data_IF_667293994891
#
_entry.id   IF_667293994891
#
_cell.length_a   1.000
_cell.length_b   1.000
_cell.length_c   1.000
_cell.angle_alpha   90.00
_cell.angle_beta   90.00
_cell.angle_gamma   90.00
#
_symmetry.space_group_name_H-M   'P 1'
#
loop_
_entity.id
_entity.type
_entity.pdbx_description
1 polymer ?
#
# COMPACT_ATOMS: atom_id res chain seq x y z
N UNK A 1 26.22 31.90 -33.05
CA UNK A 1 25.89 32.44 -31.56
C UNK A 1 24.33 31.79 -31.60
N UNK A 2 23.98 30.92 -32.30
CA UNK A 2 22.32 30.62 -31.55
C UNK A 2 22.19 29.18 -31.30
N UNK A 3 23.17 28.38 -31.74
CA UNK A 3 23.48 27.36 -30.77
C UNK A 3 23.32 26.38 -29.69
N UNK A 4 24.42 27.64 -29.28
CA UNK A 4 24.92 27.11 -27.24
C UNK A 4 23.83 27.45 -26.87
N UNK A 5 22.80 28.66 -26.78
CA UNK A 5 21.82 29.01 -26.10
C UNK A 5 20.50 27.83 -25.99
N UNK A 6 20.43 27.70 -27.10
CA UNK A 6 19.02 26.40 -26.79
C UNK A 6 19.58 24.89 -26.55
N UNK A 7 21.20 24.71 -26.47
CA UNK A 7 21.46 23.58 -25.60
C UNK A 7 21.50 23.95 -24.02
N UNK A 8 21.77 24.93 -23.42
CA UNK A 8 22.13 25.60 -22.11
C UNK A 8 20.29 25.45 -21.92
N UNK A 9 19.31 26.31 -22.29
CA UNK A 9 18.12 26.17 -21.91
C UNK A 9 17.47 24.82 -21.96
N UNK A 10 17.25 24.14 -22.62
CA UNK A 10 17.14 22.36 -22.98
C UNK A 10 17.96 21.48 -21.24
N UNK A 11 19.02 21.88 -21.19
CA UNK A 11 20.01 21.65 -20.33
C UNK A 11 19.36 22.14 -18.79
N UNK A 12 18.95 23.66 -18.65
CA UNK A 12 18.41 23.54 -17.12
C UNK A 12 16.79 23.70 -16.81
N UNK A 13 15.62 23.72 -18.27
CA UNK A 13 14.79 22.94 -17.94
C UNK A 13 14.43 21.32 -17.70
N UNK A 14 15.74 20.52 -18.09
CA UNK A 14 16.05 18.94 -17.55
C UNK A 14 16.55 18.79 -15.99
N UNK A 15 17.50 20.01 -15.31
CA UNK A 15 17.85 20.73 -14.37
C UNK A 15 16.49 20.57 -13.49
N UNK A 16 15.83 21.34 -14.17
CA UNK A 16 14.38 22.00 -13.43
C UNK A 16 13.52 20.85 -13.09
N UNK A 17 13.58 19.82 -14.12
CA UNK A 17 12.68 18.83 -13.70
C UNK A 17 12.91 17.20 -13.23
N UNK A 18 14.62 17.49 -12.82
CA UNK A 18 14.68 16.81 -12.03
C UNK A 18 15.01 16.83 -10.32
N UNK A 19 15.00 18.26 -10.74
CA UNK A 19 15.12 19.15 -8.95
C UNK A 19 13.25 19.17 -8.90
N UNK A 20 13.05 18.69 -9.52
CA UNK A 20 11.10 18.70 -9.16
C UNK A 20 10.44 17.30 -8.71
N UNK A 21 11.42 15.99 -9.69
CA UNK A 21 11.26 14.95 -8.96
C UNK A 21 11.58 14.88 -7.77
N UNK A 22 12.93 15.57 -6.97
CA UNK A 22 13.06 15.09 -5.74
C UNK A 22 12.91 16.11 -4.65
N UNK A 23 11.69 16.92 -4.89
CA UNK A 23 11.02 17.72 -4.12
C UNK A 23 9.46 17.00 -3.65
N UNK A 24 9.42 15.75 -4.13
CA UNK A 24 7.63 15.55 -4.22
C UNK A 24 7.19 14.45 -3.10
N UNK A 25 8.50 14.34 -1.98
CA UNK A 25 7.91 13.29 -1.23
C UNK A 25 7.87 13.85 0.08
N UNK A 26 7.41 14.75 0.82
CA UNK A 26 7.00 15.82 1.66
C UNK A 26 6.58 17.33 1.54
N UNK A 27 7.54 17.71 0.81
CA UNK A 27 7.53 19.35 1.04
C UNK A 27 7.05 20.16 -0.02
N UNK A 28 5.85 19.74 -0.39
CA UNK A 28 4.75 20.40 -1.51
C UNK A 28 4.20 21.78 -0.57
N UNK A 29 4.17 21.61 0.45
CA UNK A 29 3.29 23.21 0.90
C UNK A 29 4.42 24.47 0.79
N UNK A 30 5.55 24.45 0.97
CA UNK A 30 5.96 25.70 0.84
C UNK A 30 6.27 25.75 -0.80
N UNK A 31 6.56 25.04 -1.31
CA UNK A 31 7.18 25.35 -3.08
C UNK A 31 5.34 25.53 -3.89
N UNK A 32 4.43 24.80 -3.48
CA UNK A 32 3.26 25.12 -3.84
C UNK A 32 2.30 26.51 -3.60
N UNK A 33 2.45 26.70 -2.00
CA UNK A 33 2.64 28.53 -2.08
C UNK A 33 3.23 28.77 -2.06
N UNK A 34 4.54 29.37 -2.33
CA UNK A 34 5.32 29.94 -3.50
C UNK A 34 5.19 30.12 -4.83
N UNK A 35 4.53 29.27 -5.35
CA UNK A 35 4.59 28.80 -6.90
C UNK A 35 3.18 29.91 -7.32
N UNK A 36 2.62 29.37 -6.58
CA UNK A 36 0.84 30.37 -6.60
C UNK A 36 1.05 31.53 -6.20
N UNK A 37 1.29 31.90 -5.32
CA UNK A 37 1.37 33.12 -4.92
C UNK A 37 2.86 33.90 -6.34
N UNK A 38 3.47 33.09 -6.17
CA UNK A 38 4.35 33.86 -7.54
C UNK A 38 3.67 33.78 -8.76
N UNK A 39 3.05 32.93 -9.00
CA UNK A 39 2.24 32.78 -10.48
C UNK A 39 1.19 33.85 -10.02
N UNK A 40 0.47 34.30 -8.70
CA UNK A 40 -0.75 34.78 -8.40
C UNK A 40 -0.03 36.27 -9.27
N UNK A 41 0.87 36.52 -8.38
CA UNK A 41 1.48 37.97 -8.23
C UNK A 41 1.94 38.16 -9.91
N UNK A 42 2.68 37.30 -10.80
CA UNK A 42 2.78 36.98 -12.41
C UNK A 42 1.19 38.31 -12.78
N UNK A 43 0.47 36.79 -13.12
CA UNK A 43 -0.41 37.30 -13.45
C UNK A 43 -1.12 38.69 -12.53
N UNK A 44 -1.23 39.48 -11.72
CA UNK A 44 -1.66 40.52 -11.39
C UNK A 44 -0.66 41.66 -11.79
N UNK A 45 0.42 41.34 -12.36
CA UNK A 45 1.01 42.43 -13.04
C UNK A 45 1.28 42.52 -14.17
N UNK A 46 0.58 40.88 -15.09
CA UNK A 46 0.22 41.24 -16.33
C UNK A 46 -0.95 42.20 -16.56
N UNK A 47 -1.98 41.87 -15.96
CA UNK A 47 -3.70 42.19 -15.94
C UNK A 47 -3.66 43.55 -15.74
N UNK A 48 -2.14 44.57 -14.97
CA UNK A 48 -2.58 45.88 -14.61
C UNK A 48 -1.72 46.50 -14.93
N UNK A 49 -0.73 46.24 -16.07
CA UNK A 49 0.57 46.91 -16.95
C UNK A 49 1.62 47.29 -15.05
N UNK A 50 1.54 46.32 -14.77
CA UNK A 50 2.88 46.62 -13.93
C UNK A 50 2.54 47.32 -12.70
N UNK A 51 1.01 47.79 -12.28
CA UNK A 51 0.37 48.04 -11.04
C UNK A 51 1.14 47.02 -9.65
N UNK A 52 1.83 47.87 -8.59
CA UNK A 52 2.76 46.86 -7.82
C UNK A 52 1.00 46.47 -6.90
N UNK A 53 0.15 47.21 -6.79
CA UNK A 53 -0.96 46.81 -5.85
C UNK A 53 -1.74 46.04 -6.44
N UNK A 54 -2.02 45.58 -7.82
CA UNK A 54 -2.72 44.66 -8.03
C UNK A 54 -1.32 43.09 -8.65
N UNK A 55 -1.08 43.65 -8.26
CA UNK A 55 0.52 42.51 -8.51
C UNK A 55 0.47 41.72 -7.13
N UNK A 56 0.42 42.96 -6.01
CA UNK A 56 0.76 42.19 -4.61
C UNK A 56 -0.01 41.75 -3.87
N UNK A 57 -1.66 42.26 -4.62
CA UNK A 57 -3.44 41.57 -4.00
C UNK A 57 -2.97 39.99 -4.72
N UNK A 58 -2.54 40.03 -6.34
CA UNK A 58 -2.73 38.82 -7.00
C UNK A 58 -1.92 37.59 -6.21
N UNK A 59 -0.05 38.14 -5.72
CA UNK A 59 0.57 37.35 -4.88
C UNK A 59 0.16 36.64 -3.47
N UNK A 60 -0.80 37.88 -3.22
CA UNK A 60 -1.78 37.27 -1.49
C UNK A 60 -2.70 35.96 -1.90
N UNK A 61 -3.73 36.88 -3.25
CA UNK A 61 -4.48 35.90 -3.67
C UNK A 61 -4.35 34.29 -3.87
N UNK A 62 -3.27 34.38 -4.18
CA UNK A 62 -2.79 33.38 -4.78
C UNK A 62 -2.05 32.33 -3.43
N UNK A 63 -1.67 32.71 -2.91
CA UNK A 63 -1.19 31.93 -1.70
C UNK A 63 -2.83 31.81 -0.83
N UNK A 64 -3.30 32.39 -0.66
CA UNK A 64 -5.03 31.83 0.27
C UNK A 64 -5.56 30.71 -0.68
N UNK A 65 -5.61 31.04 -2.30
CA UNK A 65 -5.98 29.95 -2.93
C UNK A 65 -5.38 28.76 -2.77
N UNK A 66 -3.64 28.58 -2.09
CA UNK A 66 -3.20 27.62 -1.97
C UNK A 66 -3.45 26.86 -0.83
N UNK A 67 -3.39 27.95 -0.04
CA UNK A 67 -4.03 26.94 1.65
C UNK A 67 -5.55 26.37 1.29
N UNK A 68 -6.73 26.56 0.63
CA UNK A 68 -8.05 25.85 0.19
C UNK A 68 -7.64 24.70 -0.41
N UNK A 69 -7.02 24.81 -0.97
CA UNK A 69 -6.34 23.81 -2.18
C UNK A 69 -5.53 22.52 -1.06
N UNK A 70 -4.53 23.27 0.07
CA UNK A 70 -4.04 21.92 0.55
C UNK A 70 -5.27 21.78 1.49
N UNK A 71 -6.27 22.46 2.16
CA UNK A 71 -7.07 21.88 3.36
C UNK A 71 -8.13 21.06 3.16
N UNK A 72 -8.73 21.28 1.45
CA UNK A 72 -9.10 20.29 0.74
C UNK A 72 -8.26 18.78 0.25
N UNK A 73 -7.26 18.81 0.29
CA UNK A 73 -6.22 17.46 -0.34
C UNK A 73 -6.16 16.96 0.76
N UNK A 74 -5.87 17.77 1.88
CA UNK A 74 -5.76 17.08 3.51
C UNK A 74 -7.09 16.57 4.08
N UNK A 75 -8.21 17.11 4.24
CA UNK A 75 -9.45 16.26 4.38
C UNK A 75 -9.35 15.19 3.36
N UNK A 76 -9.54 14.69 2.09
CA UNK A 76 -9.91 13.89 1.41
C UNK A 76 -8.37 12.84 1.91
N UNK A 77 -7.37 12.95 2.19
CA UNK A 77 -6.04 12.23 2.49
C UNK A 77 -6.60 11.88 3.88
N UNK A 78 -7.04 12.64 4.88
CA UNK A 78 -7.55 12.09 5.77
C UNK A 78 -8.64 10.94 5.81
N UNK A 79 -9.26 11.15 5.03
CA UNK A 79 -10.87 10.27 4.99
C UNK A 79 -10.40 8.79 4.28
N UNK A 80 -9.36 8.78 3.18
CA UNK A 80 -8.90 7.85 2.78
C UNK A 80 -8.08 7.21 3.41
N UNK A 81 -7.22 7.54 4.25
CA UNK A 81 -6.35 7.27 5.43
C UNK A 81 -7.35 6.34 6.40
N UNK A 82 -8.66 7.13 7.11
CA UNK A 82 -9.43 6.61 7.75
C UNK A 82 -10.03 5.26 7.50
N UNK A 83 -10.90 5.45 5.65
CA UNK A 83 -11.43 4.07 4.90
C UNK A 83 -9.86 3.30 4.72
N UNK A 84 -9.06 3.42 4.49
CA UNK A 84 -7.94 2.14 4.22
C UNK A 84 -7.70 1.76 5.72
N UNK A 85 -7.67 2.28 6.79
CA UNK A 85 -7.67 1.92 8.20
C UNK A 85 -8.68 0.84 8.64
N UNK A 86 -9.97 1.06 8.48
CA UNK A 86 -10.75 -0.04 8.77
C UNK A 86 -10.98 -0.82 7.85
N UNK A 87 -10.73 -0.46 6.34
CA UNK A 87 -11.12 -1.78 5.53
C UNK A 87 -9.92 -2.46 6.07
N UNK A 88 -8.34 -2.10 5.85
CA UNK A 88 -7.39 -3.46 6.57
C UNK A 88 -7.56 -3.59 7.61
N UNK A 89 -8.35 -3.16 8.82
CA UNK A 89 -8.54 -4.00 10.16
C UNK A 89 -9.52 -4.90 9.95
N UNK A 90 -10.44 -5.02 8.86
CA UNK A 90 -11.84 -6.02 8.23
C UNK A 90 -10.76 -6.89 7.53
N UNK A 91 -10.44 -6.88 6.85
CA UNK A 91 -9.60 -8.07 5.74
C UNK A 91 -8.26 -8.51 6.50
N UNK A 92 -7.75 -8.01 7.57
CA UNK A 92 -6.91 -8.66 8.44
C UNK A 92 -7.56 -9.75 8.99
N UNK A 93 -8.62 -9.77 9.87
CA UNK A 93 -9.62 -10.06 10.66
C UNK A 93 -10.15 -11.31 9.36
N UNK A 94 -10.40 -11.05 8.67
CA UNK A 94 -11.27 -12.10 7.50
C UNK A 94 -10.07 -12.98 7.23
N UNK A 95 -8.61 -12.43 6.59
CA UNK A 95 -7.64 -13.08 5.83
C UNK A 95 -7.50 -14.46 7.64
N UNK A 96 -7.30 -13.68 8.58
CA UNK A 96 -6.69 -14.93 9.86
C UNK A 96 -8.16 -16.32 10.26
N UNK A 97 -9.19 -15.56 9.76
CA UNK A 97 -10.09 -16.45 9.61
C UNK A 97 -10.20 -17.59 9.23
N UNK A 98 -10.05 -17.37 7.48
CA UNK A 98 -9.48 -17.89 6.40
C UNK A 98 -8.45 -19.08 6.58
N UNK A 99 -7.26 -18.26 7.28
CA UNK A 99 -6.58 -19.36 7.02
C UNK A 99 -6.77 -20.71 9.15
N UNK A 100 -7.69 -19.93 9.53
CA UNK A 100 -8.09 -20.94 10.79
C UNK A 100 -8.72 -22.66 9.98
N UNK A 101 -9.82 -21.82 9.08
CA UNK A 101 -10.36 -22.46 8.16
C UNK A 101 -9.88 -23.44 7.25
N UNK A 102 -8.83 -22.66 7.02
CA UNK A 102 -8.02 -23.81 5.60
C UNK A 102 -7.43 -24.98 6.37
N UNK A 103 -6.90 -24.71 7.70
CA UNK A 103 -5.96 -25.17 9.07
C UNK A 103 -7.18 -26.21 9.28
N UNK A 104 -8.13 -25.83 9.71
CA UNK A 104 -9.35 -27.09 9.84
C UNK A 104 -9.12 -28.24 9.60
N UNK A 105 -9.77 -27.72 8.31
CA UNK A 105 -10.15 -28.65 7.20
C UNK A 105 -9.10 -29.42 6.48
N UNK A 106 -7.69 -29.02 6.70
CA UNK A 106 -6.55 -29.89 6.22
C UNK A 106 -6.23 -30.69 7.36
N UNK A 107 -6.26 -30.14 8.71
CA UNK A 107 -6.19 -31.57 9.84
C UNK A 107 -7.41 -32.76 9.53
N UNK A 108 -8.84 -31.99 9.51
CA UNK A 108 -9.78 -32.75 8.82
C UNK A 108 -8.94 -33.89 7.75
N UNK A 109 -8.25 -33.54 6.95
CA UNK A 109 -7.63 -34.36 6.30
C UNK A 109 -6.45 -35.53 5.98
N UNK A 110 -5.78 -34.79 7.15
CA UNK A 110 -4.88 -35.74 8.14
C UNK A 110 -5.44 -36.79 8.67
N UNK A 111 -5.36 -37.95 7.83
CA UNK A 111 -5.64 -39.42 8.85
C UNK A 111 -6.25 -40.29 7.72
N UNK A 112 -6.21 -40.36 6.58
CA UNK A 112 -6.78 -42.09 5.81
C UNK A 112 -6.36 -42.98 6.87
N UNK A 113 -7.01 -43.01 7.82
CA UNK A 113 -7.29 -44.20 8.71
C UNK A 113 -6.85 -45.86 7.62
N UNK A 114 -6.12 -46.24 7.15
CA UNK A 114 -6.52 -47.34 6.40
C UNK A 114 -6.06 -48.93 7.11
N UNK A 115 -6.80 -49.68 7.45
CA UNK A 115 -6.78 -50.75 8.31
C UNK A 115 -6.18 -52.09 7.61
N UNK A 116 -5.45 -52.68 7.69
CA UNK A 116 -4.70 -53.76 6.85
C UNK A 116 -4.61 -54.78 7.83
N UNK A 117 -5.48 -55.95 6.86
CA UNK A 117 -5.74 -57.54 7.52
C UNK A 117 -4.27 -57.82 7.59
N UNK A 118 -3.67 -58.52 8.46
CA UNK A 118 -2.29 -59.50 9.04
C UNK A 118 -3.06 -60.79 9.42
N UNK A 119 -3.08 -61.84 9.21
CA UNK A 119 -2.44 -62.71 9.69
C UNK A 119 -2.07 -63.50 10.83
N UNK A 120 -2.24 -63.47 11.90
CA UNK A 120 -1.51 -63.57 12.92
C UNK A 120 -1.26 -65.44 13.22
N UNK A 121 -0.07 -66.23 13.18
CA UNK A 121 -0.11 -67.40 13.48
C UNK A 121 -0.50 -67.70 15.04
N UNK A 122 -0.47 -68.74 15.22
CA UNK A 122 -0.42 -69.47 16.40
C UNK A 122 0.44 -69.16 17.35
N UNK A 123 0.31 -68.08 18.30
CA UNK A 123 1.68 -67.95 19.01
C UNK A 123 1.15 -68.33 20.77
N UNK A 124 2.27 -68.31 21.30
CA UNK A 124 2.29 -68.35 22.80
C UNK A 124 3.00 -68.00 23.23
N UNK A 125 2.71 -66.36 23.93
CA UNK A 125 2.95 -65.42 24.49
C UNK A 125 2.77 -65.12 26.19
N UNK A 126 3.46 -65.11 26.90
CA UNK A 126 2.86 -65.37 28.50
C UNK A 126 1.91 -66.58 29.22
N UNK A 127 2.65 -67.68 28.21
CA UNK A 127 2.07 -68.87 29.28
C UNK A 127 0.66 -69.09 28.58
N UNK A 128 -0.20 -67.87 27.66
CA UNK A 128 -1.75 -68.55 26.70
C UNK A 128 -1.28 -68.88 25.30
N UNK A 129 -2.03 -69.76 24.85
CA UNK A 129 -1.73 -69.63 23.72
C UNK A 129 -2.86 -69.09 22.96
N UNK A 130 -2.31 -68.15 21.52
CA UNK A 130 -3.40 -67.49 20.81
C UNK A 130 -3.50 -68.66 19.84
N UNK A 131 -5.04 -68.33 19.24
CA UNK A 131 -5.97 -69.05 18.21
C UNK A 131 -4.94 -68.60 16.94
N UNK A 132 -4.96 -68.84 15.70
CA UNK A 132 -4.52 -68.08 14.92
C UNK A 132 -5.94 -67.38 14.73
N UNK A 133 -5.54 -66.08 14.20
CA UNK A 133 -6.54 -64.53 13.82
C UNK A 133 -6.19 -63.73 13.17
N UNK A 134 -6.98 -63.04 12.75
CA UNK A 134 -6.77 -62.24 11.70
C UNK A 134 -6.95 -60.73 12.66
N UNK A 135 -5.85 -59.81 12.75
CA UNK A 135 -6.36 -58.87 13.07
C UNK A 135 -6.31 -57.75 12.32
N UNK A 136 -6.72 -56.62 12.30
CA UNK A 136 -6.76 -55.55 11.73
C UNK A 136 -5.70 -54.08 12.25
N UNK A 137 -4.42 -54.21 11.43
CA UNK A 137 -3.73 -53.12 11.84
C UNK A 137 -3.80 -51.62 11.34
N UNK A 138 -3.82 -50.44 12.33
CA UNK A 138 -4.14 -49.65 12.00
C UNK A 138 -3.08 -48.58 11.17
N UNK A 139 -3.00 -48.11 9.98
CA UNK A 139 -2.07 -47.28 9.87
C UNK A 139 -2.51 -45.86 9.65
N UNK A 140 -1.40 -44.84 9.92
CA UNK A 140 -1.93 -43.44 9.92
C UNK A 140 -0.74 -42.82 8.85
N UNK A 141 -1.13 -42.52 8.09
CA UNK A 141 0.32 -42.16 6.99
C UNK A 141 -0.30 -40.62 7.30
#
# INVERSE_FOLDING_TARGET
MKMKLITNTSKLLLLALVAGLFAGCAATRPISDVALGAGGAYLGHEISNGDPLVTAAGAAGGVVVSETLHYAAKKQADKAYATGYEKGKSDAVKQQYWLYVSMQKQRNQVGSVRLYPVQLPEQRIDGVTFEPSTKLLRIEE
#
